data_IF_434955478008
#
_entry.id   IF_434955478008
#
_cell.length_a   1.000
_cell.length_b   1.000
_cell.length_c   1.000
_cell.angle_alpha   90.00
_cell.angle_beta   90.00
_cell.angle_gamma   90.00
#
_symmetry.space_group_name_H-M   'P 1'
#
loop_
_entity.id
_entity.type
_entity.pdbx_description
1 polymer ?
#
# COMPACT_ATOMS: atom_id res chain seq x y z
N UNK A 1 12.79 4.55 -0.72
CA UNK A 1 12.38 4.42 0.67
C UNK A 1 11.95 2.91 1.61
N UNK A 2 12.48 2.40 2.00
CA UNK A 2 11.71 1.19 2.40
C UNK A 2 11.23 1.83 4.14
N UNK A 3 9.80 0.93 3.74
CA UNK A 3 8.95 1.24 5.30
C UNK A 3 8.77 -0.02 5.70
N UNK A 4 8.76 -0.39 6.90
CA UNK A 4 8.03 -1.53 7.94
C UNK A 4 7.49 -1.64 8.24
N UNK A 5 6.01 -2.42 7.82
CA UNK A 5 4.72 -1.87 8.13
C UNK A 5 4.79 -2.21 9.77
N UNK A 6 4.89 -3.59 9.86
CA UNK A 6 5.28 -4.04 12.05
C UNK A 6 5.93 -3.00 12.40
N UNK A 7 6.82 -2.05 12.48
CA UNK A 7 7.57 -1.48 12.68
C UNK A 7 6.90 0.20 13.35
N UNK A 8 5.66 -0.02 12.27
CA UNK A 8 4.98 1.26 12.46
C UNK A 8 3.06 0.92 13.32
N UNK A 9 2.82 -0.19 12.70
CA UNK A 9 1.64 -0.49 13.22
C UNK A 9 1.32 -1.90 14.15
N UNK A 10 2.99 -2.42 14.22
CA UNK A 10 2.80 -3.21 15.70
C UNK A 10 2.79 -4.74 14.75
N UNK A 11 1.93 -5.96 15.68
CA UNK A 11 1.59 -7.12 15.23
C UNK A 11 0.37 -7.09 14.40
N UNK A 12 -0.89 -6.12 14.43
CA UNK A 12 -1.93 -6.31 13.69
C UNK A 12 -2.74 -5.32 13.17
N UNK A 13 -3.08 -5.18 11.93
CA UNK A 13 -3.61 -4.16 10.74
C UNK A 13 -5.17 -4.06 11.23
N UNK A 14 -5.21 -2.60 11.46
CA UNK A 14 -7.11 -2.19 11.29
C UNK A 14 -6.90 -1.27 10.36
N UNK A 15 -8.38 -0.95 9.94
CA UNK A 15 -8.39 -0.25 8.54
C UNK A 15 -8.17 1.40 8.57
N UNK A 16 -8.08 1.87 10.03
CA UNK A 16 -7.52 3.03 10.37
C UNK A 16 -6.21 3.56 10.17
N UNK A 17 -5.36 2.67 10.35
CA UNK A 17 -3.87 2.93 10.03
C UNK A 17 -3.18 3.37 8.67
N UNK A 18 -4.70 2.50 7.77
CA UNK A 18 -4.26 3.15 6.48
C UNK A 18 -4.30 4.35 6.79
N UNK A 19 -4.82 5.46 7.07
CA UNK A 19 -4.86 6.83 7.03
C UNK A 19 -3.40 7.50 7.51
N UNK A 20 -2.68 6.98 8.73
CA UNK A 20 -1.36 6.94 9.17
C UNK A 20 -0.70 6.99 7.86
N UNK A 21 -0.05 5.63 7.36
CA UNK A 21 0.56 4.91 6.53
C UNK A 21 0.37 5.60 5.29
N UNK A 22 -0.94 6.07 4.73
CA UNK A 22 -1.36 7.27 3.79
C UNK A 22 -0.25 8.40 3.64
N UNK A 23 -0.33 8.89 5.17
CA UNK A 23 0.24 10.32 5.06
C UNK A 23 1.87 10.03 5.35
N UNK A 24 2.26 9.14 5.72
CA UNK A 24 3.89 8.73 5.66
C UNK A 24 4.33 8.58 3.89
N UNK A 25 3.41 7.76 3.47
CA UNK A 25 3.41 7.23 2.08
C UNK A 25 3.86 9.07 1.09
N UNK A 26 2.98 10.03 1.41
CA UNK A 26 2.32 10.87 0.56
C UNK A 26 3.46 12.15 0.96
N UNK A 27 4.45 11.69 2.32
CA UNK A 27 5.43 12.51 2.25
C UNK A 27 6.48 12.18 1.82
N UNK A 28 7.23 10.88 1.31
CA UNK A 28 8.18 10.74 0.60
C UNK A 28 7.64 10.03 -0.86
N UNK A 29 6.69 10.22 -1.41
CA UNK A 29 6.26 8.98 -2.13
C UNK A 29 6.98 9.45 -3.94
N UNK A 30 7.58 11.27 -3.63
CA UNK A 30 9.09 11.74 -5.01
C UNK A 30 10.10 10.67 -4.70
N UNK A 31 10.72 10.00 -3.91
CA UNK A 31 11.53 9.27 -3.28
C UNK A 31 11.41 7.64 -4.05
N UNK A 32 9.99 7.06 -4.13
CA UNK A 32 9.80 5.45 -4.31
C UNK A 32 9.82 4.81 -3.05
N UNK A 33 8.96 4.34 -2.67
CA UNK A 33 8.64 3.81 -1.58
C UNK A 33 8.17 1.80 -1.68
N UNK A 34 9.07 1.18 -0.41
CA UNK A 34 8.91 -0.26 -0.89
C UNK A 34 8.03 -0.41 0.43
N UNK A 35 6.79 -1.18 0.66
CA UNK A 35 5.85 -1.32 1.57
C UNK A 35 6.37 -2.77 2.56
N UNK A 36 6.94 -3.12 3.53
CA UNK A 36 7.04 -4.20 3.52
C UNK A 36 6.47 -5.19 4.96
N UNK A 37 5.61 -5.36 4.84
CA UNK A 37 4.54 -6.43 4.80
C UNK A 37 5.25 -8.14 5.89
N UNK A 38 5.91 -7.58 6.09
CA UNK A 38 6.89 -8.91 6.59
C UNK A 38 6.21 -9.00 7.79
N UNK A 39 5.68 -10.83 8.28
CA UNK A 39 4.85 -10.74 9.56
C UNK A 39 3.63 -10.57 9.88
N UNK A 40 3.46 -9.77 8.90
CA UNK A 40 1.57 -10.11 8.35
C UNK A 40 0.99 -11.03 7.41
N UNK A 41 -0.01 -12.21 8.46
CA UNK A 41 -0.22 -13.34 7.40
C UNK A 41 -1.34 -12.71 6.25
N UNK A 42 -2.04 -11.65 6.13
CA UNK A 42 -3.01 -11.72 5.05
C UNK A 42 -3.41 -10.45 5.65
N UNK A 43 -3.64 -9.46 4.66
CA UNK A 43 -3.77 -8.11 4.19
C UNK A 43 -5.05 -7.61 3.60
N UNK A 44 -6.12 -7.01 4.39
CA UNK A 44 -7.53 -6.98 3.70
C UNK A 44 -7.70 -6.30 2.99
N UNK A 45 -7.84 -6.55 1.75
CA UNK A 45 -8.39 -5.89 0.47
C UNK A 45 -8.64 -4.31 1.16
N UNK A 46 -9.92 -4.56 1.77
CA UNK A 46 -10.49 -2.60 2.52
C UNK A 46 -9.29 -1.59 2.73
N UNK A 47 -8.37 -2.70 3.41
CA UNK A 47 -7.25 -2.11 4.06
C UNK A 47 -6.49 -1.01 2.68
N UNK A 48 -6.19 -2.25 1.43
CA UNK A 48 -5.05 -1.51 0.53
C UNK A 48 -6.03 -0.53 -0.27
N UNK A 49 -7.30 -0.84 -0.40
CA UNK A 49 -8.09 0.27 -0.93
C UNK A 49 -8.02 1.12 -0.10
N UNK A 50 -8.30 1.53 1.46
CA UNK A 50 -8.60 2.78 1.78
C UNK A 50 -6.39 3.41 1.97
N UNK A 51 -5.65 2.69 2.00
CA UNK A 51 -4.73 3.20 1.90
C UNK A 51 -4.15 4.11 0.40
N UNK A 52 -4.57 3.36 -0.66
CA UNK A 52 -4.22 3.42 -2.29
C UNK A 52 -5.06 4.70 -3.33
N UNK A 53 -6.33 4.42 -2.49
CA UNK A 53 -7.30 4.51 -3.47
C UNK A 53 -7.45 6.48 -3.63
N UNK A 54 -7.20 7.13 -2.69
CA UNK A 54 -6.99 8.58 -2.71
C UNK A 54 -5.16 9.12 -2.83
N UNK A 55 -4.91 8.24 -3.27
CA UNK A 55 -2.99 8.69 -3.07
C UNK A 55 -3.09 8.26 -5.50
N UNK A 56 -4.33 7.01 -5.87
CA UNK A 56 -4.27 6.88 -7.13
C UNK A 56 -5.21 8.40 -7.28
N UNK A 57 -5.66 8.25 -7.02
CA UNK A 57 -6.74 9.35 -7.40
C UNK A 57 -6.11 10.90 -7.35
N UNK A 58 -5.12 11.68 -6.29
CA UNK A 58 -4.53 12.30 -6.69
C UNK A 58 -3.65 12.54 -7.68
N UNK A 59 -2.76 11.09 -7.89
CA UNK A 59 -1.41 11.56 -8.28
C UNK A 59 -1.40 10.45 -9.71
N UNK A 60 -2.66 9.70 -9.92
CA UNK A 60 -2.99 9.02 -10.92
C UNK A 60 -2.18 7.52 -10.61
N UNK A 61 -2.88 6.56 -11.68
CA UNK A 61 -2.34 5.12 -11.30
C UNK A 61 -0.97 4.79 -11.63
N UNK A 62 -0.72 5.39 -13.04
CA UNK A 62 0.33 4.89 -12.83
C UNK A 62 1.48 5.27 -12.49
N UNK A 63 1.87 6.92 -11.91
CA UNK A 63 2.53 7.05 -10.94
C UNK A 63 2.33 6.60 -9.49
N UNK A 64 1.85 6.23 -9.17
CA UNK A 64 1.49 5.17 -7.68
C UNK A 64 2.32 3.92 -7.95
N UNK A 65 1.90 3.59 -9.20
CA UNK A 65 2.50 1.82 -9.61
C UNK A 65 3.57 2.22 -9.67
N UNK A 66 4.69 2.96 -9.80
CA UNK A 66 5.74 2.93 -10.15
C UNK A 66 6.70 4.10 -9.20
N UNK A 67 5.99 4.38 -8.09
CA UNK A 67 6.37 4.59 -7.21
C UNK A 67 6.26 4.29 -5.44
N UNK A 68 5.22 3.11 -5.62
CA UNK A 68 5.17 2.10 -4.94
C UNK A 68 4.99 0.77 -4.97
N UNK A 69 5.92 0.09 -4.60
CA UNK A 69 6.84 -1.36 -4.34
C UNK A 69 5.98 -2.09 -3.20
N UNK A 70 5.49 -3.56 -3.21
CA UNK A 70 5.19 -4.14 -1.93
C UNK A 70 5.87 -5.29 -2.00
N UNK A 71 6.50 -5.78 -0.94
CA UNK A 71 7.10 -7.16 -0.51
C UNK A 71 6.72 -7.62 0.60
N UNK A 72 7.05 -8.99 0.75
CA UNK A 72 6.19 -9.97 1.79
C UNK A 72 5.13 -9.60 2.16
N UNK A 73 4.10 -9.18 1.28
CA UNK A 73 2.56 -9.08 0.84
C UNK A 73 2.03 -10.78 0.57
N UNK A 74 1.63 -11.63 1.39
CA UNK A 74 0.88 -12.63 1.02
C UNK A 74 -0.01 -12.68 0.42
N UNK A 75 -0.89 -11.51 -0.08
CA UNK A 75 -2.22 -11.39 -0.63
C UNK A 75 -2.14 -10.65 -1.89
N UNK A 76 -0.63 -10.81 -2.56
CA UNK A 76 -0.30 -9.74 -3.79
C UNK A 76 -1.36 -9.87 -4.96
N UNK A 77 -2.07 -10.46 -4.78
CA UNK A 77 -2.87 -10.62 -6.29
C UNK A 77 -4.34 -9.10 -5.66
N UNK A 78 -4.66 -9.40 -4.58
CA UNK A 78 -5.48 -8.53 -3.93
C UNK A 78 -4.61 -6.96 -4.45
N UNK A 79 -3.82 -6.89 -4.22
CA UNK A 79 -2.88 -6.25 -3.97
C UNK A 79 -3.31 -5.33 -5.41
N UNK A 80 -2.60 -5.90 -6.33
CA UNK A 80 -2.55 -6.18 -7.74
C UNK A 80 -4.17 -5.49 -8.85
N UNK A 81 -4.66 -6.16 -8.00
CA UNK A 81 -6.51 -5.84 -8.33
C UNK A 81 -6.74 -4.62 -7.84
N UNK A 82 -6.10 -3.94 -6.62
CA UNK A 82 -6.44 -2.86 -6.60
C UNK A 82 -5.23 -1.40 -6.79
N UNK A 83 -4.30 -1.66 -7.24
CA UNK A 83 -3.67 -0.81 -7.73
C UNK A 83 -3.72 -0.97 -9.16
N UNK A 84 -4.12 -2.32 -10.30
CA UNK A 84 -3.83 -2.19 -11.63
C UNK A 84 -5.42 -1.70 -12.15
N UNK A 85 -6.51 -2.17 -10.98
CA UNK A 85 -7.80 -2.37 -11.58
C UNK A 85 -8.37 -2.95 -12.05
N UNK A 86 -9.24 -4.23 -11.89
CA UNK A 86 -10.25 -4.93 -12.40
C UNK A 86 -9.98 -5.54 -14.15
N UNK A 87 -9.97 -4.63 -14.46
CA UNK A 87 -9.77 -4.74 -15.80
C UNK A 87 -8.82 -4.27 -16.79
N UNK A 88 -7.74 -5.25 -16.16
CA UNK A 88 -6.58 -5.70 -16.82
C UNK A 88 -6.55 -6.93 -17.52
N UNK A 89 -7.01 -6.90 -19.23
CA UNK A 89 -7.10 -8.20 -20.18
C UNK A 89 -6.08 -7.78 -21.20
#
# INVERSE_FOLDING_TARGET
>A
MEIKIRDILGESIHIEDAILLREIIRNNINQGIVLDFKGFERIPSTFINCLLSDLIYKFGREYIFKQIEVKNLSNYSDYSRVVLGTTFK
#
